data_IF_697990097992
#
_entry.id   IF_697990097992
#
_cell.length_a   1.000
_cell.length_b   1.000
_cell.length_c   1.000
_cell.angle_alpha   90.00
_cell.angle_beta   90.00
_cell.angle_gamma   90.00
#
_symmetry.space_group_name_H-M   'P 1'
#
loop_
_entity.id
_entity.type
_entity.pdbx_description
1 polymer ?
#
# COMPACT_ATOMS: atom_id res chain seq x y z
N UNK A 1 -5.39 7.13 23.49
CA UNK A 1 -5.10 8.30 22.21
C UNK A 1 -5.32 7.15 21.06
N UNK A 2 -6.20 7.37 20.39
CA UNK A 2 -7.26 6.48 19.48
C UNK A 2 -6.61 6.86 17.91
N UNK A 3 -6.33 5.69 17.21
CA UNK A 3 -5.25 6.12 16.25
C UNK A 3 -6.68 6.45 15.27
N UNK A 4 -6.62 7.78 14.48
CA UNK A 4 -7.48 8.58 13.82
C UNK A 4 -7.18 7.35 12.20
N UNK A 5 -6.22 6.99 11.82
CA UNK A 5 -5.83 6.73 10.61
C UNK A 5 -6.39 5.66 10.50
N UNK A 6 -7.08 5.46 8.73
CA UNK A 6 -7.86 3.63 8.36
C UNK A 6 -6.31 3.94 6.65
N UNK A 7 -6.49 2.18 7.19
CA UNK A 7 -5.85 1.88 5.81
C UNK A 7 -6.43 1.97 4.76
N UNK A 8 -5.96 2.48 3.66
CA UNK A 8 -6.25 2.28 2.55
C UNK A 8 -6.15 2.02 1.42
N UNK A 9 -6.71 1.25 0.30
CA UNK A 9 -6.42 0.77 -1.01
C UNK A 9 -6.38 1.62 -1.66
N UNK A 10 -5.09 2.14 -2.38
CA UNK A 10 -5.10 3.16 -3.08
C UNK A 10 -4.58 2.46 -3.89
N UNK A 11 -5.17 2.24 -5.93
CA UNK A 11 -5.11 1.94 -6.85
C UNK A 11 -3.70 3.25 -7.75
N UNK A 12 -3.40 2.02 -8.94
CA UNK A 12 -2.26 2.51 -9.61
C UNK A 12 -2.80 4.11 -10.10
N UNK A 13 -3.82 4.46 -10.48
CA UNK A 13 -4.12 5.90 -11.13
C UNK A 13 -4.40 7.20 -10.18
N UNK A 14 -4.73 6.72 -8.69
CA UNK A 14 -4.62 7.59 -7.75
C UNK A 14 -3.34 8.57 -7.22
N UNK A 15 -3.71 9.80 -6.58
CA UNK A 15 -2.44 10.49 -6.68
C UNK A 15 -2.18 11.23 -5.60
N UNK A 16 -0.63 10.85 -5.07
CA UNK A 16 -0.33 10.89 -3.95
C UNK A 16 0.17 12.70 -3.98
N UNK A 17 0.25 13.26 -3.04
CA UNK A 17 1.19 14.77 -2.82
C UNK A 17 2.35 15.06 -2.03
N UNK A 18 3.39 15.35 -2.38
CA UNK A 18 4.49 15.49 -1.38
C UNK A 18 4.97 17.17 -1.38
N UNK A 19 4.61 17.49 -0.50
CA UNK A 19 4.22 19.15 -0.82
C UNK A 19 3.59 19.86 -1.73
N UNK A 20 4.19 20.25 -2.69
CA UNK A 20 3.59 21.01 -3.98
C UNK A 20 3.59 19.85 -5.37
N UNK A 21 4.36 18.87 -5.00
CA UNK A 21 4.41 17.73 -6.00
C UNK A 21 3.79 16.84 -6.06
N UNK A 22 3.10 16.23 -6.76
CA UNK A 22 1.91 15.27 -6.86
C UNK A 22 2.15 14.29 -8.19
N UNK A 23 1.98 12.94 -7.52
CA UNK A 23 2.61 11.59 -8.73
C UNK A 23 1.23 10.92 -8.67
N UNK A 24 0.88 9.85 -9.73
CA UNK A 24 0.38 8.52 -9.58
C UNK A 24 0.87 7.77 -8.93
N UNK A 25 0.01 7.19 -7.64
CA UNK A 25 0.56 6.17 -6.90
C UNK A 25 1.29 5.36 -7.67
N UNK A 26 0.83 4.84 -8.36
CA UNK A 26 1.29 3.51 -9.87
C UNK A 26 2.68 3.57 -9.61
N UNK A 27 3.54 5.29 -10.09
CA UNK A 27 4.77 5.80 -10.16
C UNK A 27 5.41 5.52 -8.90
N UNK A 28 4.69 5.71 -7.68
CA UNK A 28 5.67 5.42 -6.47
C UNK A 28 5.62 4.43 -6.51
N UNK A 29 4.96 3.46 -6.66
CA UNK A 29 4.98 1.81 -6.15
C UNK A 29 5.87 1.20 -7.23
N UNK A 30 6.08 1.37 -8.22
CA UNK A 30 7.17 0.92 -9.33
C UNK A 30 8.66 1.65 -8.84
N UNK A 31 8.77 2.95 -8.22
CA UNK A 31 9.72 3.38 -7.58
C UNK A 31 10.30 2.47 -6.35
N UNK A 32 9.24 2.80 -5.68
CA UNK A 32 9.56 1.42 -4.07
C UNK A 32 10.41 0.51 -4.64
N UNK A 33 9.23 -0.59 -5.75
CA UNK A 33 9.65 -1.68 -5.89
C UNK A 33 11.13 -1.68 -7.05
N UNK A 34 12.04 -0.79 -7.69
CA UNK A 34 12.98 -0.87 -8.41
C UNK A 34 13.75 -0.24 -7.19
N UNK A 35 13.72 0.04 -6.17
CA UNK A 35 15.06 0.69 -4.98
C UNK A 35 15.14 -0.32 -4.15
N UNK A 36 14.16 -1.52 -4.25
CA UNK A 36 14.13 -2.71 -3.00
C UNK A 36 14.62 -3.95 -3.99
N UNK A 37 15.69 -3.67 -5.41
CA UNK A 37 16.41 -4.48 -6.07
C UNK A 37 17.52 -4.75 -5.65
N UNK A 38 18.23 -5.59 -6.53
CA UNK A 38 19.51 -6.31 -6.60
C UNK A 38 20.68 -5.56 -5.59
N UNK A 39 20.92 -4.37 -5.23
CA UNK A 39 21.24 -4.08 -3.61
C UNK A 39 20.96 -4.04 -2.78
N UNK A 40 19.89 -4.36 -2.31
CA UNK A 40 19.23 -4.40 -1.10
C UNK A 40 19.28 -5.84 -0.60
N UNK A 41 19.20 -6.92 -1.48
CA UNK A 41 19.57 -8.42 -1.33
C UNK A 41 21.14 -8.46 -0.80
N UNK A 42 22.08 -7.70 -1.41
CA UNK A 42 23.42 -7.72 -1.08
C UNK A 42 23.72 -6.69 0.20
N UNK A 43 23.02 -5.65 0.51
CA UNK A 43 23.44 -5.10 1.61
C UNK A 43 22.66 -6.04 2.88
N UNK A 44 21.48 -6.49 2.92
CA UNK A 44 20.83 -7.78 4.17
C UNK A 44 21.56 -8.72 4.26
N UNK A 45 22.65 -9.35 2.88
CA UNK A 45 23.31 -10.33 3.58
C UNK A 45 24.55 -9.83 4.14
N UNK A 46 25.06 -8.71 3.63
CA UNK A 46 26.41 -8.23 4.60
C UNK A 46 25.60 -7.46 5.64
N UNK A 47 24.53 -7.02 6.38
CA UNK A 47 24.35 -6.81 7.50
C UNK A 47 24.25 -7.96 8.58
N UNK A 48 23.47 -9.40 8.03
CA UNK A 48 23.71 -10.45 8.66
C UNK A 48 25.34 -11.21 8.87
N UNK A 49 25.89 -11.33 7.87
CA UNK A 49 27.08 -11.47 8.43
C UNK A 49 27.99 -10.95 9.29
N UNK A 50 27.62 -9.00 9.23
CA UNK A 50 28.27 -8.20 10.58
C UNK A 50 27.57 -8.99 11.94
N UNK A 51 26.11 -9.71 11.72
CA UNK A 51 25.34 -9.46 13.24
C UNK A 51 25.99 -11.38 13.56
N UNK A 52 26.92 -11.89 12.80
CA UNK A 52 27.56 -13.08 13.00
C UNK A 52 26.64 -14.51 11.81
N UNK A 53 25.62 -13.95 11.05
CA UNK A 53 24.60 -14.93 10.70
C UNK A 53 25.47 -15.35 9.61
N UNK A 54 25.83 -16.17 9.34
CA UNK A 54 26.49 -16.81 8.47
C UNK A 54 25.91 -17.62 7.09
N UNK A 55 25.50 -17.52 6.32
CA UNK A 55 24.91 -18.55 5.30
C UNK A 55 25.82 -18.83 3.96
N UNK A 56 25.93 -19.73 4.36
CA UNK A 56 26.41 -20.43 3.22
C UNK A 56 26.03 -19.55 1.73
N UNK A 57 27.70 -18.90 1.24
CA UNK A 57 27.37 -18.35 0.07
C UNK A 57 27.24 -18.96 -1.33
N UNK A 58 27.15 -20.30 -1.52
CA UNK A 58 26.46 -21.11 -2.63
C UNK A 58 25.24 -21.20 -2.32
N UNK A 59 24.34 -21.23 -1.44
CA UNK A 59 22.79 -20.98 -1.27
C UNK A 59 22.70 -19.93 -2.03
N UNK A 60 23.16 -18.39 -1.74
CA UNK A 60 23.04 -17.16 -2.53
C UNK A 60 23.39 -17.09 -3.74
N UNK A 61 24.61 -17.61 -4.02
CA UNK A 61 25.20 -17.43 -5.23
C UNK A 61 25.37 -18.68 -6.16
N UNK A 62 24.65 -20.04 -6.16
CA UNK A 62 25.20 -21.52 -6.69
C UNK A 62 25.65 -21.36 -8.09
N UNK A 63 25.72 -20.43 -9.15
CA UNK A 63 26.52 -20.09 -10.46
C UNK A 63 27.64 -18.65 -10.05
N UNK A 64 27.92 -18.21 -9.03
CA UNK A 64 28.43 -16.90 -8.72
C UNK A 64 28.30 -15.65 -9.52
N UNK A 65 26.82 -16.02 -10.22
CA UNK A 65 25.78 -14.96 -9.85
C UNK A 65 25.18 -14.99 -8.82
N UNK A 66 25.87 -13.04 -8.17
CA UNK A 66 25.23 -13.13 -7.19
C UNK A 66 24.06 -12.00 -7.12
N UNK A 67 22.85 -13.13 -6.98
CA UNK A 67 21.27 -12.51 -7.37
C UNK A 67 20.63 -12.66 -5.73
N UNK A 68 21.28 -12.26 -4.93
CA UNK A 68 21.05 -12.13 -3.50
C UNK A 68 19.30 -11.64 -3.41
N UNK A 69 19.00 -10.77 -4.43
CA UNK A 69 17.60 -9.86 -4.71
C UNK A 69 16.35 -11.43 -4.79
N UNK A 70 17.21 -12.07 -5.91
CA UNK A 70 15.88 -13.08 -6.06
C UNK A 70 15.28 -14.43 -5.02
N UNK A 71 16.66 -14.13 -4.43
CA UNK A 71 16.76 -15.28 -3.25
C UNK A 71 15.98 -14.91 -1.86
N UNK A 72 15.88 -13.56 -1.42
CA UNK A 72 15.55 -12.74 -0.32
C UNK A 72 14.25 -12.40 -0.47
N UNK A 73 13.39 -11.97 -2.09
CA UNK A 73 12.35 -11.34 -2.52
C UNK A 73 11.53 -12.49 -3.16
N UNK A 74 12.13 -13.06 -4.23
CA UNK A 74 11.48 -13.15 -4.94
C UNK A 74 11.48 -15.14 -4.73
N UNK A 75 12.11 -15.59 -4.63
CA UNK A 75 12.08 -17.28 -4.57
C UNK A 75 12.35 -17.53 -2.96
N UNK A 76 12.47 -16.82 -2.29
CA UNK A 76 13.32 -17.41 -1.24
C UNK A 76 14.49 -18.27 -1.11
N UNK A 77 14.79 -18.44 0.48
CA UNK A 77 15.47 -19.46 0.49
C UNK A 77 15.36 -20.22 1.36
N UNK A 78 15.75 -22.02 1.17
CA UNK A 78 15.62 -23.06 1.96
C UNK A 78 16.41 -22.82 3.07
N UNK A 79 15.53 -23.20 4.43
CA UNK A 79 15.75 -23.29 5.75
C UNK A 79 15.48 -24.63 6.51
N UNK A 80 16.01 -24.64 7.71
CA UNK A 80 15.33 -25.63 8.44
C UNK A 80 14.95 -24.97 9.89
N UNK A 81 13.89 -25.08 10.23
CA UNK A 81 13.23 -24.24 11.02
C UNK A 81 13.13 -25.34 12.68
N UNK A 82 13.28 -25.28 13.92
CA UNK A 82 13.39 -25.98 14.98
C UNK A 82 12.23 -24.65 15.77
N UNK A 83 10.72 -25.03 16.38
CA UNK A 83 9.98 -24.34 17.22
C UNK A 83 10.05 -25.22 18.64
N UNK A 84 10.13 -23.95 19.59
CA UNK A 84 9.95 -24.02 20.78
C UNK A 84 9.03 -25.09 20.78
N UNK A 85 8.69 -25.92 21.71
CA UNK A 85 7.95 -27.35 22.00
C UNK A 85 7.84 -28.37 21.03
N UNK A 86 8.69 -28.41 19.88
CA UNK A 86 8.86 -29.13 18.90
C UNK A 86 10.18 -30.39 18.89
N UNK A 87 10.41 -31.63 18.71
CA UNK A 87 11.23 -32.29 19.29
C UNK A 87 12.15 -32.42 17.41
N UNK A 88 12.19 -32.18 16.42
CA UNK A 88 12.78 -32.21 15.34
C UNK A 88 12.51 -30.92 14.11
N UNK A 89 13.90 -30.57 13.39
CA UNK A 89 14.07 -29.88 12.63
C UNK A 89 13.19 -30.04 11.50
N UNK A 90 12.07 -28.70 11.25
CA UNK A 90 11.14 -29.08 9.86
C UNK A 90 11.99 -28.10 8.76
N UNK A 91 12.04 -29.14 7.73
CA UNK A 91 12.66 -28.13 6.24
C UNK A 91 11.39 -26.74 6.11
N UNK A 92 11.81 -25.83 5.90
CA UNK A 92 10.95 -24.37 5.47
C UNK A 92 11.70 -23.43 4.87
N UNK A 93 11.19 -22.62 4.10
CA UNK A 93 11.43 -21.34 3.32
C UNK A 93 11.51 -20.15 4.03
N UNK A 94 12.48 -19.40 3.84
CA UNK A 94 12.66 -17.85 4.66
C UNK A 94 12.12 -16.68 2.93
N UNK A 95 11.21 -15.93 2.89
CA UNK A 95 11.30 -15.20 1.80
C UNK A 95 10.94 -13.83 2.52
N UNK A 96 11.31 -12.59 2.20
CA UNK A 96 11.00 -10.98 2.75
C UNK A 96 10.35 -10.65 1.37
N UNK A 97 9.11 -10.37 2.32
CA UNK A 97 8.00 -8.92 1.31
C UNK A 97 8.43 -7.66 2.03
N UNK A 98 8.14 -7.29 0.88
CA UNK A 98 7.82 -5.54 1.18
C UNK A 98 6.50 -4.96 0.47
N UNK A 99 6.08 -4.17 1.55
CA UNK A 99 4.50 -3.59 0.94
C UNK A 99 4.29 -2.53 1.77
N UNK A 100 3.64 -1.77 0.79
CA UNK A 100 3.42 -0.49 1.01
C UNK A 100 2.10 -0.18 0.78
N UNK A 101 1.97 1.05 2.28
CA UNK A 101 0.50 0.90 3.22
C UNK A 101 0.38 2.50 2.81
N UNK A 102 -1.17 2.49 2.64
CA UNK A 102 -1.47 4.16 3.15
C UNK A 102 -2.63 3.88 3.80
N UNK A 103 -2.77 5.29 4.06
CA UNK A 103 -3.58 6.10 5.29
C UNK A 103 -3.83 7.28 5.38
N UNK A 104 -4.86 7.64 5.42
CA UNK A 104 -5.88 8.18 5.31
C UNK A 104 -6.40 9.03 6.71
N UNK A 105 -6.61 10.27 7.52
CA UNK A 105 -6.80 10.39 8.61
C UNK A 105 -8.70 10.35 8.23
N UNK A 106 -9.25 9.86 9.24
CA UNK A 106 -10.74 9.95 8.86
C UNK A 106 -11.63 11.64 9.22
N UNK A 107 -11.72 11.71 8.18
CA UNK A 107 -12.25 13.46 7.89
C UNK A 107 -13.59 12.69 8.70
N UNK A 108 -13.67 12.95 9.91
CA UNK A 108 -14.38 13.23 10.46
C UNK A 108 -15.83 13.33 9.43
N UNK A 109 -16.36 12.46 8.90
CA UNK A 109 -17.81 12.43 8.75
C UNK A 109 -18.84 13.30 9.41
N UNK A 110 -18.98 14.64 10.26
CA UNK A 110 -19.46 15.49 10.21
C UNK A 110 -20.30 15.84 8.96
N UNK A 111 -21.13 15.04 8.60
CA UNK A 111 -22.34 15.63 7.91
C UNK A 111 -22.84 16.96 8.64
N UNK A 112 -21.47 17.80 9.44
CA UNK A 112 -22.10 18.95 9.50
C UNK A 112 -22.93 19.40 7.84
N UNK A 113 -24.09 18.71 8.10
CA UNK A 113 -25.30 20.19 7.11
C UNK A 113 -24.67 21.01 8.06
N UNK A 114 -24.00 22.03 7.95
CA UNK A 114 -23.85 23.26 8.24
C UNK A 114 -25.64 23.58 7.84
N UNK A 115 -25.94 24.25 8.87
CA UNK A 115 -26.97 25.21 9.12
C UNK A 115 -27.11 26.45 8.01
N UNK A 116 -27.56 25.89 6.25
CA UNK A 116 -27.04 27.21 5.20
C UNK A 116 -29.50 26.91 5.75
N UNK A 117 -29.61 27.90 6.53
CA UNK A 117 -30.85 28.75 6.59
C UNK A 117 -30.49 29.82 6.09
N UNK A 118 -31.30 29.72 4.44
CA UNK A 118 -30.98 30.83 3.31
C UNK A 118 -32.00 29.51 2.62
N UNK A 119 -33.28 29.94 2.73
CA UNK A 119 -34.66 29.20 1.95
C UNK A 119 -34.46 29.56 0.84
N UNK A 120 -33.82 29.71 -0.13
CA UNK A 120 -33.61 29.71 -1.72
C UNK A 120 -34.14 27.87 -1.86
N UNK A 121 -35.76 28.58 -1.73
CA UNK A 121 -36.79 26.88 -2.15
C UNK A 121 -36.05 26.75 -4.36
N UNK A 122 -34.89 25.58 -4.43
CA UNK A 122 -35.23 25.56 -5.47
C UNK A 122 -36.23 24.62 -5.82
N UNK A 123 -37.18 25.40 -6.44
CA UNK A 123 -38.18 25.09 -7.34
C UNK A 123 -37.45 24.35 -8.36
N UNK A 124 -38.39 22.58 -8.43
CA UNK A 124 -37.84 21.81 -9.00
C UNK A 124 -38.36 22.31 -10.64
N UNK A 125 -37.30 22.13 -11.34
CA UNK A 125 -37.44 22.26 -13.20
C UNK A 125 -38.66 21.73 -13.19
N UNK A 126 -39.45 20.39 -13.14
CA UNK A 126 -40.77 19.69 -12.94
C UNK A 126 -41.30 20.72 -12.45
N UNK A 127 -41.83 21.36 -11.55
CA UNK A 127 -42.96 22.45 -11.11
C UNK A 127 -43.11 23.15 -12.13
N UNK A 128 -42.30 23.73 -12.43
CA UNK A 128 -42.44 24.98 -13.63
C UNK A 128 -43.02 24.76 -15.11
N UNK A 129 -42.72 23.30 -15.19
CA UNK A 129 -43.59 22.36 -16.20
C UNK A 129 -44.88 22.09 -16.26
N UNK A 130 -45.42 21.88 -14.86
CA UNK A 130 -46.53 21.80 -14.11
C UNK A 130 -47.63 22.85 -14.07
N UNK A 131 -46.96 24.33 -13.72
CA UNK A 131 -47.63 25.36 -13.63
C UNK A 131 -48.52 25.88 -15.16
N UNK A 132 -46.93 25.77 -16.51
CA UNK A 132 -47.35 26.16 -18.21
C UNK A 132 -48.76 25.31 -18.19
N UNK A 133 -48.74 23.95 -17.56
CA UNK A 133 -49.61 23.14 -18.28
C UNK A 133 -51.33 23.72 -17.61
N UNK A 134 -51.59 24.56 -16.46
CA UNK A 134 -52.68 24.37 -15.81
C UNK A 134 -53.01 26.09 -16.61
N UNK A 135 -51.83 26.96 -17.22
CA UNK A 135 -52.28 28.05 -18.12
C UNK A 135 -53.20 27.92 -19.26
N UNK A 136 -52.86 26.86 -20.22
CA UNK A 136 -53.19 26.48 -21.24
C UNK A 136 -54.76 26.20 -21.27
N UNK A 137 -55.97 26.37 -20.45
CA UNK A 137 -57.32 25.81 -20.32
C UNK A 137 -57.80 27.28 -19.72
N UNK A 138 -57.73 28.43 -20.47
CA UNK A 138 -58.69 29.29 -20.75
C UNK A 138 -59.04 29.77 -22.37
#
# INVERSE_FOLDING_TARGET
MTEKFEKRNCGNDDVLAFGDSTFKVGKFRKAVDLSFSSSLGSHLSGELRNKGIQIDQKRLAPNNKTDDHARWFDSGMECKILQIGFDSWKVGKVRIKVEVEFYIEELSSSKDESNISETVQLESPLDSIRQMIVEDKE
#
